data_IF_614580883414
#
_entry.id   IF_614580883414
#
_cell.length_a   1.000
_cell.length_b   1.000
_cell.length_c   1.000
_cell.angle_alpha   90.00
_cell.angle_beta   90.00
_cell.angle_gamma   90.00
#
_symmetry.space_group_name_H-M   'P 1'
#
loop_
_entity.id
_entity.type
_entity.pdbx_description
1 polymer ?
#
# COMPACT_ATOMS: atom_id res chain seq x y z
N UNK A 1 -5.30 -11.42 10.68
CA UNK A 1 -6.78 -11.34 10.33
C UNK A 1 -6.58 -13.44 10.18
N UNK A 2 -6.14 -13.54 9.65
CA UNK A 2 -5.99 -15.27 9.30
C UNK A 2 -5.57 -16.10 10.12
N UNK A 3 -4.62 -15.64 11.17
CA UNK A 3 -4.11 -16.26 12.42
C UNK A 3 -5.31 -15.65 13.31
N UNK A 4 -6.45 -15.15 13.83
CA UNK A 4 -7.19 -14.91 14.40
C UNK A 4 -7.08 -13.90 15.30
N UNK A 5 -5.77 -13.20 15.24
CA UNK A 5 -5.35 -12.29 15.93
C UNK A 5 -5.94 -10.96 15.50
N UNK A 6 -6.33 -10.61 14.75
CA UNK A 6 -6.91 -9.26 14.47
C UNK A 6 -8.42 -9.94 13.78
N UNK A 7 -9.68 -9.09 14.03
CA UNK A 7 -11.28 -9.07 13.29
C UNK A 7 -10.93 -7.79 12.43
N UNK A 8 -11.76 -8.51 11.30
CA UNK A 8 -12.52 -6.91 10.65
C UNK A 8 -12.92 -6.16 11.37
N UNK A 9 -14.21 -6.42 12.15
CA UNK A 9 -14.74 -5.76 13.02
C UNK A 9 -14.32 -4.76 14.19
N UNK A 10 -13.05 -5.15 14.74
CA UNK A 10 -12.59 -4.87 16.11
C UNK A 10 -12.11 -3.59 15.77
N UNK A 11 -12.59 -2.50 16.57
CA UNK A 11 -11.86 -1.15 17.31
C UNK A 11 -10.52 -1.42 17.09
N UNK A 12 -9.54 -0.29 16.67
CA UNK A 12 -8.60 0.31 17.14
C UNK A 12 -8.96 1.77 17.50
N UNK A 13 -7.94 1.82 18.90
CA UNK A 13 -7.80 3.47 18.94
C UNK A 13 -6.17 4.08 18.66
N UNK A 14 -6.42 4.89 17.32
CA UNK A 14 -5.17 4.95 17.41
C UNK A 14 -4.62 5.83 18.48
N UNK A 15 -2.90 5.31 18.74
CA UNK A 15 -2.22 6.52 19.56
C UNK A 15 -1.83 7.51 18.84
N UNK A 16 -1.16 8.21 20.01
CA UNK A 16 -0.42 9.70 19.40
C UNK A 16 1.23 9.38 18.91
N UNK A 17 1.57 8.46 19.27
CA UNK A 17 2.68 7.96 19.00
C UNK A 17 2.41 7.69 17.47
N UNK A 18 1.57 6.86 17.26
CA UNK A 18 1.63 6.04 15.45
C UNK A 18 1.50 6.59 14.70
N UNK A 19 0.06 7.93 14.88
CA UNK A 19 0.05 9.05 13.85
C UNK A 19 1.09 9.99 14.01
N UNK A 20 2.14 11.01 14.53
CA UNK A 20 3.00 11.74 15.32
C UNK A 20 3.96 10.90 14.09
N UNK A 21 5.19 11.92 13.87
CA UNK A 21 6.51 11.85 13.46
C UNK A 21 6.23 11.83 11.77
N UNK A 22 5.52 11.70 11.21
CA UNK A 22 5.78 11.42 9.74
C UNK A 22 5.56 12.53 9.13
N UNK A 23 6.79 12.45 7.98
CA UNK A 23 7.12 13.81 7.36
C UNK A 23 5.86 14.69 6.54
N UNK A 24 5.61 15.99 6.70
CA UNK A 24 4.86 17.01 6.23
C UNK A 24 4.07 16.50 4.48
N UNK A 25 4.88 15.84 3.95
CA UNK A 25 4.46 15.28 2.41
C UNK A 25 3.73 14.02 2.53
N UNK A 26 3.96 12.92 3.57
CA UNK A 26 3.93 11.67 3.20
C UNK A 26 1.97 11.73 3.24
N UNK A 27 1.85 10.91 2.31
CA UNK A 27 0.67 9.90 2.64
C UNK A 27 -0.20 9.71 3.56
N UNK A 28 -1.42 10.44 3.96
CA UNK A 28 -2.03 10.21 4.94
C UNK A 28 -3.69 10.20 4.75
N UNK A 29 -4.20 9.19 5.57
CA UNK A 29 -5.87 9.66 6.04
C UNK A 29 -6.23 11.00 6.54
N UNK A 30 -5.42 11.51 7.49
CA UNK A 30 -5.80 12.16 8.76
C UNK A 30 -6.30 11.88 9.88
N UNK A 31 -5.90 10.66 10.27
CA UNK A 31 -6.19 9.80 11.34
C UNK A 31 -5.78 10.57 12.36
N UNK A 32 -6.72 11.05 13.14
CA UNK A 32 -6.36 11.81 14.82
C UNK A 32 -5.60 10.41 16.01
N UNK A 33 -4.63 11.43 16.58
CA UNK A 33 -4.38 10.27 17.95
C UNK A 33 -5.95 10.30 18.70
N UNK A 34 -6.57 9.40 19.13
CA UNK A 34 -7.50 8.74 20.05
C UNK A 34 -8.58 8.74 19.05
N UNK A 35 -8.27 8.47 17.80
CA UNK A 35 -9.45 8.47 16.61
C UNK A 35 -9.83 6.49 16.74
N UNK A 36 -11.27 6.37 16.46
CA UNK A 36 -11.04 4.89 16.82
C UNK A 36 -11.98 4.54 15.25
N UNK A 37 -11.03 3.69 15.12
CA UNK A 37 -11.72 2.72 13.64
C UNK A 37 -11.25 1.47 13.56
N UNK A 38 -12.64 1.03 12.79
CA UNK A 38 -11.81 -0.43 12.28
C UNK A 38 -10.52 -1.01 11.99
N UNK A 39 -10.38 -2.58 12.23
CA UNK A 39 -9.30 -3.10 11.29
C UNK A 39 -9.26 -2.60 9.24
N UNK A 40 -10.79 -3.43 9.28
CA UNK A 40 -11.65 -3.14 7.92
C UNK A 40 -10.93 -1.70 7.50
N UNK A 41 -11.17 -0.52 8.05
CA UNK A 41 -11.20 0.53 8.12
C UNK A 41 -9.77 0.88 7.92
N UNK A 42 -9.18 0.72 8.70
CA UNK A 42 -7.71 0.90 8.80
C UNK A 42 -6.95 0.39 7.20
N UNK A 43 -7.23 -0.98 7.11
CA UNK A 43 -6.78 -1.86 5.85
C UNK A 43 -7.10 -0.96 4.70
N UNK A 44 -8.30 -0.15 4.68
CA UNK A 44 -8.55 0.43 3.07
C UNK A 44 -7.98 1.64 3.66
N UNK A 45 -7.69 2.68 4.46
CA UNK A 45 -6.54 3.60 4.69
C UNK A 45 -5.51 3.59 4.16
N UNK A 46 -4.66 2.00 4.49
CA UNK A 46 -3.34 1.71 4.12
C UNK A 46 -3.57 1.12 2.51
N UNK A 47 -3.94 1.04 2.17
CA UNK A 47 -4.13 0.15 0.86
C UNK A 47 -4.74 0.43 -0.21
N UNK A 48 -5.67 1.77 0.12
CA UNK A 48 -6.21 2.48 -0.98
C UNK A 48 -5.90 3.91 -0.82
N UNK A 49 -5.69 4.72 0.12
CA UNK A 49 -5.13 5.87 0.36
C UNK A 49 -3.40 6.11 1.07
N UNK A 50 -3.14 4.57 0.92
CA UNK A 50 -1.61 4.72 1.32
C UNK A 50 -1.37 6.07 2.57
N UNK A 51 -2.50 5.56 3.06
CA UNK A 51 -2.14 6.08 4.78
C UNK A 51 -0.92 5.53 5.63
N UNK A 52 0.05 5.99 5.97
CA UNK A 52 1.73 5.56 6.33
C UNK A 52 1.44 6.11 8.13
N UNK A 53 0.57 6.25 8.58
CA UNK A 53 0.18 6.46 10.16
C UNK A 53 -0.01 5.13 10.20
N UNK A 54 -1.35 4.59 9.61
CA UNK A 54 -1.56 3.25 9.45
C UNK A 54 -0.98 1.70 9.39
N UNK A 55 0.22 1.95 8.83
CA UNK A 55 1.56 0.43 9.61
C UNK A 55 1.59 0.88 10.69
N UNK A 56 1.68 2.45 11.40
CA UNK A 56 2.38 2.49 13.02
C UNK A 56 0.96 2.03 13.88
N UNK A 57 -0.11 2.39 13.72
CA UNK A 57 -1.12 1.91 14.21
C UNK A 57 -1.32 0.07 14.14
N UNK A 58 -1.40 -0.40 13.20
CA UNK A 58 -0.82 -2.01 13.13
C UNK A 58 0.39 -2.25 13.87
N UNK A 59 1.15 -1.83 13.80
CA UNK A 59 2.60 -2.30 14.24
C UNK A 59 2.82 -1.97 16.08
N UNK A 60 1.70 -0.97 16.46
CA UNK A 60 1.35 -0.90 18.04
C UNK A 60 0.69 -1.85 18.61
N UNK A 61 -0.80 -1.93 18.23
CA UNK A 61 -1.37 -2.75 18.25
C UNK A 61 -1.13 -4.45 18.29
N UNK A 62 -0.58 -4.61 16.85
CA UNK A 62 0.16 -6.37 17.21
C UNK A 62 1.21 -6.88 17.88
N UNK A 63 1.86 -6.02 18.26
CA UNK A 63 3.58 -6.40 18.28
C UNK A 63 3.60 -5.18 19.89
N UNK A 64 2.80 -4.20 20.05
CA UNK A 64 2.88 -3.37 20.84
C UNK A 64 3.97 -2.24 20.61
N UNK A 65 4.74 -2.33 19.31
CA UNK A 65 5.74 -1.05 18.91
C UNK A 65 6.07 -1.05 17.65
N UNK A 66 6.46 0.10 17.03
CA UNK A 66 6.67 0.02 15.57
C UNK A 66 8.23 -1.05 15.42
N UNK A 67 9.13 -0.68 16.31
CA UNK A 67 10.18 -1.30 16.23
C UNK A 67 10.34 -2.97 15.93
N UNK A 68 9.61 -3.40 17.44
CA UNK A 68 9.33 -5.22 17.53
C UNK A 68 8.27 -5.59 16.02
N UNK A 69 7.29 -4.68 15.23
CA UNK A 69 6.82 -4.94 14.10
C UNK A 69 7.57 -5.14 12.86
N UNK A 70 9.08 -4.16 12.57
CA UNK A 70 9.47 -3.93 12.06
C UNK A 70 10.30 -5.13 12.03
N UNK A 71 11.07 -5.79 13.11
CA UNK A 71 11.69 -7.17 13.16
C UNK A 71 10.80 -8.12 12.92
N UNK A 72 9.74 -8.76 13.01
CA UNK A 72 8.98 -9.51 12.84
C UNK A 72 8.60 -9.16 11.13
N UNK A 73 8.40 -7.73 10.31
CA UNK A 73 8.31 -7.78 8.87
C UNK A 73 9.88 -8.68 8.59
N UNK A 74 10.69 -8.22 9.10
CA UNK A 74 12.43 -8.58 9.00
C UNK A 74 12.30 -10.37 8.09
N UNK A 75 12.06 -10.95 10.06
CA UNK A 75 11.76 -12.10 9.88
C UNK A 75 10.75 -12.80 9.01
N UNK A 76 9.74 -12.26 8.80
CA UNK A 76 9.18 -12.74 8.04
C UNK A 76 9.37 -13.04 6.05
N UNK A 77 10.34 -11.57 5.92
CA UNK A 77 10.83 -11.47 4.29
C UNK A 77 12.03 -12.43 4.50
N UNK A 78 12.69 -13.05 5.52
CA UNK A 78 13.58 -14.04 5.08
C UNK A 78 13.15 -15.60 4.94
N UNK A 79 11.90 -15.68 6.05
CA UNK A 79 11.06 -16.72 5.75
C UNK A 79 10.67 -17.16 4.47
N UNK A 80 9.93 -16.27 3.32
CA UNK A 80 9.73 -16.26 2.16
C UNK A 80 11.18 -16.26 1.22
N UNK A 81 12.18 -16.13 1.73
CA UNK A 81 13.52 -16.74 1.33
C UNK A 81 14.03 -14.84 0.30
N UNK A 82 13.25 -13.70 0.89
CA UNK A 82 14.19 -12.33 0.32
C UNK A 82 15.15 -12.51 0.94
N UNK A 83 16.39 -12.38 0.48
CA UNK A 83 17.52 -12.50 0.31
C UNK A 83 18.25 -10.58 0.28
N UNK A 84 17.71 -10.02 -0.44
CA UNK A 84 17.90 -8.76 -0.57
C UNK A 84 16.97 -7.12 -0.33
N UNK A 85 16.04 -7.96 0.82
CA UNK A 85 15.26 -6.96 1.79
C UNK A 85 15.51 -6.82 3.52
N UNK A 86 15.72 -5.66 3.41
CA UNK A 86 15.35 -5.09 4.85
C UNK A 86 14.86 -3.77 5.32
N UNK A 87 13.80 -4.06 6.05
CA UNK A 87 12.81 -2.92 6.61
C UNK A 87 13.31 -2.48 8.10
N UNK A 88 13.11 -0.92 8.08
CA UNK A 88 13.41 -0.30 9.08
C UNK A 88 11.77 0.62 9.44
N UNK A 89 10.82 0.48 8.60
CA UNK A 89 9.46 1.16 9.11
C UNK A 89 8.71 0.41 8.61
N UNK A 90 7.28 0.64 8.94
CA UNK A 90 6.19 0.55 8.78
C UNK A 90 5.51 0.87 7.10
N UNK A 91 6.08 2.20 6.21
CA UNK A 91 5.89 2.87 5.61
C UNK A 91 6.71 2.62 4.15
N UNK A 92 7.22 2.18 4.38
CA UNK A 92 8.73 2.67 2.85
C UNK A 92 9.32 3.86 2.88
N UNK A 93 9.16 4.97 3.70
CA UNK A 93 9.51 5.84 4.18
C UNK A 93 11.19 6.13 3.60
N UNK A 94 12.00 7.32 2.87
CA UNK A 94 13.17 6.40 2.87
C UNK A 94 14.30 6.72 4.02
N UNK A 95 15.38 5.62 3.99
CA UNK A 95 16.25 5.27 5.11
C UNK A 95 17.15 4.21 4.29
N UNK A 96 18.77 4.65 4.31
CA UNK A 96 19.38 3.94 3.55
C UNK A 96 19.82 2.39 4.14
N UNK A 97 19.31 1.97 5.35
CA UNK A 97 19.18 0.61 5.49
C UNK A 97 17.74 -0.28 5.19
N UNK A 98 17.15 0.89 4.62
CA UNK A 98 15.40 0.38 3.87
C UNK A 98 15.45 0.32 2.23
N UNK A 99 15.80 -1.34 2.16
CA UNK A 99 16.07 -1.42 0.94
C UNK A 99 14.97 -2.86 0.55
N UNK A 100 14.91 -3.32 -0.67
CA UNK A 100 14.28 -4.62 -1.40
C UNK A 100 14.84 -4.43 -2.83
N UNK A 101 14.35 -5.50 -3.23
CA UNK A 101 14.68 -6.08 -4.83
C UNK A 101 12.88 -5.95 -5.69
N UNK A 102 13.05 -5.97 -6.89
CA UNK A 102 11.94 -6.82 -7.51
C UNK A 102 11.57 -7.85 -7.15
N UNK A 103 12.60 -8.74 -6.77
CA UNK A 103 12.30 -10.19 -6.91
C UNK A 103 11.72 -10.77 -5.65
N UNK A 104 12.35 -10.05 -4.77
CA UNK A 104 11.48 -10.31 -3.26
C UNK A 104 10.47 -9.54 -2.97
N UNK A 105 9.99 -8.22 -3.67
CA UNK A 105 8.75 -7.99 -3.53
C UNK A 105 7.64 -8.89 -4.22
N UNK A 106 7.92 -9.20 -5.56
CA UNK A 106 7.39 -10.58 -6.12
C UNK A 106 7.00 -12.04 -5.16
N UNK A 107 7.58 -12.32 -4.38
CA UNK A 107 7.82 -13.24 -3.27
C UNK A 107 7.14 -12.61 -1.69
N UNK A 108 6.91 -11.93 -1.72
CA UNK A 108 6.11 -11.07 -0.82
C UNK A 108 4.25 -10.86 -1.16
N UNK A 109 4.14 -10.48 -2.46
CA UNK A 109 3.52 -10.16 -3.03
C UNK A 109 2.66 -11.54 -3.64
N UNK A 110 3.64 -12.19 -4.21
CA UNK A 110 3.11 -14.15 -4.14
C UNK A 110 2.17 -14.66 -2.76
N UNK A 111 2.99 -14.37 -1.82
CA UNK A 111 2.47 -15.00 -0.64
C UNK A 111 1.18 -14.68 0.05
N UNK A 112 1.31 -12.97 -0.23
CA UNK A 112 -0.25 -11.88 0.03
C UNK A 112 -1.49 -12.27 -0.67
N UNK A 113 -0.97 -12.73 -2.15
CA UNK A 113 -1.93 -13.05 -2.99
C UNK A 113 -3.13 -14.58 -2.76
N UNK A 114 -2.11 -15.48 -1.74
CA UNK A 114 -3.05 -16.48 -1.07
C UNK A 114 -4.25 -16.02 -0.07
N UNK A 115 -4.68 -14.48 -0.15
CA UNK A 115 -4.87 -14.17 1.22
C UNK A 115 -6.69 -13.32 0.15
N UNK A 116 -7.61 -13.75 0.25
CA UNK A 116 -8.71 -13.05 -0.83
C UNK A 116 -9.10 -11.82 0.13
N UNK A 117 -8.85 -11.69 1.03
CA UNK A 117 -8.98 -10.29 2.28
C UNK A 117 -7.83 -9.26 1.45
N UNK A 118 -6.86 -9.62 1.32
CA UNK A 118 -5.85 -8.75 0.52
C UNK A 118 -6.45 -8.27 -0.75
N UNK A 119 -7.02 -9.45 -1.38
CA UNK A 119 -7.31 -8.80 -2.74
C UNK A 119 -8.08 -8.30 -3.32
N UNK A 120 -9.40 -8.59 -2.35
CA UNK A 120 -10.75 -7.48 -1.51
C UNK A 120 -9.89 -6.03 -1.89
N UNK A 121 -9.64 -5.98 -0.71
CA UNK A 121 -8.88 -4.39 -0.72
C UNK A 121 -7.55 -3.73 -1.45
N UNK A 122 -7.20 -4.51 -2.28
CA UNK A 122 -6.56 -3.87 -2.61
C UNK A 122 -6.93 -3.31 -4.27
N UNK A 123 -7.57 -4.39 -4.91
CA UNK A 123 -8.59 -4.04 -5.35
C UNK A 123 -9.56 -2.97 -5.50
N UNK A 124 -9.66 -2.06 -4.16
CA UNK A 124 -10.79 -1.23 -4.18
C UNK A 124 -10.87 0.01 -4.99
N UNK A 125 -11.44 0.76 -5.31
CA UNK A 125 -11.16 1.86 -6.48
C UNK A 125 -11.18 3.08 -5.46
N UNK A 126 -12.71 3.00 -4.79
CA UNK A 126 -12.74 3.67 -4.00
C UNK A 126 -13.82 3.11 -2.70
N UNK A 127 -13.29 3.99 -1.45
CA UNK A 127 -13.87 3.69 0.30
C UNK A 127 -14.35 4.41 0.64
N UNK A 128 -15.78 4.80 1.37
CA UNK A 128 -15.73 6.08 2.21
C UNK A 128 -15.52 5.02 3.84
N UNK A 129 -14.93 5.69 4.72
CA UNK A 129 -15.09 5.90 6.04
C UNK A 129 -16.43 6.63 6.36
N UNK A 130 -16.69 5.85 7.00
CA UNK A 130 -17.64 6.58 8.09
C UNK A 130 -17.72 7.89 8.83
N UNK A 131 -18.16 9.04 9.43
CA UNK A 131 -17.81 9.69 10.47
C UNK A 131 -17.42 8.71 11.70
N UNK A 132 -16.31 9.53 12.27
CA UNK A 132 -15.72 8.47 13.66
C UNK A 132 -16.05 9.09 14.52
N UNK A 133 -15.18 8.79 15.69
CA UNK A 133 -16.01 10.00 17.12
C UNK A 133 -14.51 11.00 17.16
N UNK A 134 -13.87 11.38 16.05
CA UNK A 134 -12.94 12.46 15.93
C UNK A 134 -13.28 13.07 14.78
N UNK A 135 -13.95 12.83 13.65
CA UNK A 135 -13.45 13.01 11.75
C UNK A 135 -14.82 13.05 11.12
N UNK A 136 -15.48 13.86 10.31
CA UNK A 136 -16.29 13.97 9.77
C UNK A 136 -16.00 12.36 8.35
N UNK A 137 -17.18 12.24 7.68
CA UNK A 137 -17.07 10.93 6.82
C UNK A 137 -15.63 10.94 5.84
N UNK A 138 -15.21 10.50 5.14
CA UNK A 138 -14.04 10.28 4.46
C UNK A 138 -14.05 9.42 3.13
N UNK A 139 -13.74 10.08 2.19
CA UNK A 139 -13.93 9.50 0.77
C UNK A 139 -12.35 9.10 0.55
N UNK A 140 -11.79 7.26 0.25
CA UNK A 140 -10.38 6.81 0.03
C UNK A 140 -10.73 6.65 -1.82
N UNK A 141 -9.67 7.05 -1.75
CA UNK A 141 -9.51 6.71 -3.53
C UNK A 141 -8.03 5.96 -4.11
N UNK A 142 -8.31 5.05 -4.56
CA UNK A 142 -7.17 4.38 -5.17
C UNK A 142 -5.99 5.19 -5.92
N UNK A 143 -4.67 4.99 -5.64
CA UNK A 143 -3.30 5.52 -6.38
C UNK A 143 -3.21 4.79 -7.51
N UNK A 144 -3.70 3.85 -7.49
CA UNK A 144 -3.39 3.24 -8.79
C UNK A 144 -4.21 3.20 -10.37
N UNK A 145 -3.59 3.82 -11.16
CA UNK A 145 -4.09 4.31 -12.07
C UNK A 145 -4.80 3.11 -13.06
N UNK A 146 -4.11 1.96 -13.65
CA UNK A 146 -4.33 0.52 -13.73
C UNK A 146 -6.34 0.45 -13.30
N UNK A 147 -6.29 0.71 -12.50
CA UNK A 147 -7.66 0.49 -11.70
C UNK A 147 -8.88 1.20 -11.06
N UNK A 148 -8.20 2.84 -11.63
CA UNK A 148 -9.00 3.91 -11.37
C UNK A 148 -8.18 5.10 -12.17
N UNK A 149 -9.56 5.25 -11.94
CA UNK A 149 -9.89 6.70 -13.09
C UNK A 149 -9.91 8.20 -12.08
N UNK A 150 -9.61 8.23 -10.92
CA UNK A 150 -9.87 9.15 -9.86
C UNK A 150 -9.08 10.03 -10.03
N UNK A 151 -7.61 10.13 -10.69
CA UNK A 151 -6.25 10.78 -10.50
C UNK A 151 -6.29 11.57 -12.11
N UNK A 152 -6.15 10.36 -13.05
CA UNK A 152 -5.90 10.52 -14.42
C UNK A 152 -6.45 9.14 -15.06
N UNK A 153 -6.88 10.00 -15.95
CA UNK A 153 -7.46 9.32 -17.18
C UNK A 153 -6.96 8.48 -18.02
N UNK A 154 -7.78 7.37 -18.85
CA UNK A 154 -6.69 6.98 -19.93
C UNK A 154 -5.70 5.57 -19.84
N UNK A 155 -5.29 5.34 -18.46
CA UNK A 155 -4.35 4.27 -17.80
C UNK A 155 -4.99 3.32 -17.55
N UNK A 156 -6.25 2.84 -17.57
CA UNK A 156 -6.60 1.48 -16.77
C UNK A 156 -6.24 0.13 -17.66
N UNK A 157 -5.98 -0.48 -17.33
CA UNK A 157 -5.82 -1.81 -18.06
C UNK A 157 -6.58 -3.10 -18.11
N UNK A 158 -7.29 -3.24 -19.01
CA UNK A 158 -8.25 -4.96 -18.62
C UNK A 158 -7.71 -6.02 -18.01
N UNK A 159 -8.26 -6.07 -17.00
CA UNK A 159 -7.80 -7.46 -16.01
C UNK A 159 -6.90 -6.79 -14.95
N UNK A 160 -6.24 -5.90 -15.01
CA UNK A 160 -5.71 -5.43 -13.97
C UNK A 160 -6.18 -5.47 -12.26
N UNK A 161 -5.84 -6.29 -11.06
CA UNK A 161 -6.38 -6.02 -10.20
C UNK A 161 -5.29 -5.44 -9.01
N UNK A 162 -5.79 -4.30 -8.55
CA UNK A 162 -4.71 -3.93 -7.23
C UNK A 162 -2.97 -3.59 -7.70
N UNK A 163 -2.02 -3.46 -7.13
CA UNK A 163 -2.21 -4.12 -5.87
C UNK A 163 -1.48 -2.16 -5.04
N UNK A 164 -0.48 -1.87 -5.33
CA UNK A 164 0.39 -1.19 -4.53
C UNK A 164 1.30 -0.22 -5.31
N UNK A 165 0.76 1.39 -5.49
CA UNK A 165 1.91 2.19 -5.70
C UNK A 165 2.81 2.78 -4.54
N UNK A 166 4.49 3.14 -4.78
CA UNK A 166 5.23 3.83 -4.04
C UNK A 166 5.80 4.96 -4.84
N UNK A 167 5.78 6.11 -3.84
CA UNK A 167 6.81 7.13 -4.51
C UNK A 167 7.34 7.97 -3.74
N UNK A 168 8.61 8.09 -3.68
CA UNK A 168 9.62 8.81 -2.89
C UNK A 168 10.80 9.58 -3.98
N UNK A 169 11.21 10.88 -3.67
CA UNK A 169 12.41 11.08 -4.33
C UNK A 169 13.59 9.88 -4.48
N UNK A 170 13.90 9.28 -3.40
CA UNK A 170 14.82 8.60 -2.76
C UNK A 170 14.74 7.00 -3.71
N UNK A 171 13.57 6.97 -4.28
CA UNK A 171 13.12 5.29 -4.94
C UNK A 171 12.25 5.61 -6.14
N UNK A 172 12.23 6.83 -7.12
CA UNK A 172 11.72 7.39 -7.63
C UNK A 172 9.89 6.72 -7.80
N UNK A 173 8.84 6.61 -9.08
CA UNK A 173 8.19 5.77 -8.82
C UNK A 173 8.15 4.06 -9.24
N UNK A 174 7.63 3.71 -8.17
CA UNK A 174 7.16 2.15 -8.02
C UNK A 174 5.56 1.75 -7.83
N UNK A 175 5.64 0.41 -8.72
CA UNK A 175 4.33 -0.34 -8.75
C UNK A 175 4.53 -1.54 -8.56
N UNK A 176 3.75 -2.52 -7.72
CA UNK A 176 3.38 -4.00 -7.85
C UNK A 176 1.79 -3.50 -8.22
N UNK A 177 1.98 -4.29 -9.14
CA UNK A 177 0.35 -4.48 -9.70
C UNK A 177 0.34 -6.18 -9.96
N UNK A 178 -0.70 -6.89 -10.32
CA UNK A 178 -1.20 -7.92 -10.82
C UNK A 178 -2.27 -8.05 -12.39
N UNK A 179 -2.61 -8.77 -13.03
CA UNK A 179 -3.50 -8.85 -13.79
C UNK A 179 -3.92 -10.18 -14.35
N UNK A 180 -5.02 -10.97 -15.01
CA UNK A 180 -5.88 -11.99 -14.91
C UNK A 180 -5.49 -11.65 -17.02
N UNK A 181 -4.67 -12.74 -17.67
CA UNK A 181 -4.94 -12.28 -18.98
C UNK A 181 -4.73 -13.65 -19.48
N UNK A 182 -5.51 -14.84 -20.35
CA UNK A 182 -6.12 -16.09 -20.54
C UNK A 182 -5.49 -17.10 -19.51
N UNK A 183 -6.29 -16.86 -18.60
CA UNK A 183 -6.80 -17.74 -17.03
C UNK A 183 -5.68 -18.01 -16.72
N UNK A 184 -4.20 -16.70 -17.33
CA UNK A 184 -3.13 -16.98 -15.85
C UNK A 184 -3.03 -15.46 -14.89
N UNK A 185 -2.59 -15.76 -13.33
CA UNK A 185 -2.54 -14.51 -12.88
C UNK A 185 -0.89 -14.32 -12.93
N UNK A 186 -0.40 -12.78 -13.67
CA UNK A 186 0.55 -12.25 -13.61
C UNK A 186 0.90 -11.62 -12.49
N UNK A 187 2.09 -11.20 -12.07
CA UNK A 187 2.59 -10.64 -11.14
C UNK A 187 3.84 -9.69 -12.14
N UNK A 188 3.50 -8.24 -11.55
CA UNK A 188 4.09 -7.12 -12.16
C UNK A 188 4.89 -6.00 -11.16
N UNK A 189 6.33 -6.37 -10.89
CA UNK A 189 7.42 -5.78 -10.26
C UNK A 189 7.70 -4.18 -10.63
N UNK A 190 7.68 -3.42 -11.01
CA UNK A 190 8.55 -2.08 -11.20
C UNK A 190 8.40 -1.04 -10.53
N UNK A 191 10.07 -0.75 -10.34
CA UNK A 191 10.57 -0.04 -9.15
C UNK A 191 11.40 1.45 -9.96
N UNK A 192 11.50 2.28 -9.38
CA UNK A 192 12.81 3.34 -9.82
C UNK A 192 12.20 4.27 -11.34
N UNK A 193 11.00 4.35 -11.33
CA UNK A 193 10.69 4.84 -12.76
C UNK A 193 10.43 6.20 -12.59
N UNK A 194 10.70 6.96 -13.94
CA UNK A 194 10.74 8.40 -13.98
C UNK A 194 9.23 9.12 -14.13
N UNK A 195 9.09 10.20 -14.18
CA UNK A 195 7.54 10.91 -15.24
C UNK A 195 7.44 10.83 -16.51
N UNK A 196 7.08 10.75 -17.10
CA UNK A 196 6.65 11.42 -18.43
C UNK A 196 5.90 12.25 -18.57
N UNK A 197 5.83 13.25 -19.70
CA UNK A 197 4.48 14.20 -20.06
C UNK A 197 3.03 13.62 -20.07
N UNK A 198 2.12 14.05 -19.59
CA UNK A 198 0.68 13.12 -19.51
C UNK A 198 0.04 14.03 -20.64
N UNK A 199 0.00 13.11 -21.79
CA UNK A 199 -0.77 14.14 -23.01
C UNK A 199 -2.19 13.98 -23.10
N UNK A 200 -2.68 12.97 -22.06
CA UNK A 200 -4.21 12.76 -21.94
C UNK A 200 -4.78 14.44 -20.98
N UNK A 201 -4.27 14.45 -19.96
CA UNK A 201 -4.67 15.09 -18.69
C UNK A 201 -3.90 16.37 -18.33
N UNK A 202 -2.72 16.37 -18.77
CA UNK A 202 -1.95 17.56 -18.93
C UNK A 202 -0.59 17.31 -17.89
N UNK A 203 0.38 17.85 -17.47
CA UNK A 203 1.20 18.00 -16.25
C UNK A 203 2.33 16.10 -16.93
N UNK A 204 2.67 15.76 -15.30
CA UNK A 204 3.42 14.64 -15.75
C UNK A 204 2.38 13.01 -15.16
N UNK A 205 2.74 11.97 -15.55
CA UNK A 205 2.64 10.85 -14.77
C UNK A 205 3.85 9.69 -14.63
N UNK A 206 3.44 8.91 -13.56
CA UNK A 206 4.27 8.09 -13.33
C UNK A 206 4.51 7.08 -14.81
N UNK A 207 5.47 6.52 -15.07
CA UNK A 207 6.24 5.31 -16.11
C UNK A 207 5.66 4.33 -15.60
N UNK A 208 5.59 4.39 -14.37
CA UNK A 208 5.31 2.68 -14.17
C UNK A 208 4.02 2.04 -14.03
N UNK A 209 3.12 3.37 -14.91
CA UNK A 209 1.34 2.88 -15.33
C UNK A 209 1.56 1.84 -16.54
N UNK A 210 2.41 2.76 -17.27
CA UNK A 210 2.92 2.39 -18.52
C UNK A 210 3.88 1.38 -19.27
N UNK A 211 4.76 1.00 -18.26
CA UNK A 211 5.97 0.00 -18.28
C UNK A 211 4.98 -1.53 -17.65
N UNK A 212 4.09 -0.94 -16.47
CA UNK A 212 3.02 -2.31 -15.80
C UNK A 212 2.21 -3.24 -17.24
N UNK A 213 1.66 -1.89 -18.01
CA UNK A 213 0.54 -2.23 -18.82
C UNK A 213 1.49 -2.88 -20.68
N UNK A 214 2.95 -2.74 -20.26
CA UNK A 214 3.76 -2.94 -21.37
C UNK A 214 4.10 -4.35 -20.51
N UNK A 215 4.35 -4.94 -19.86
CA UNK A 215 4.54 -6.27 -19.09
C UNK A 215 3.45 -6.97 -19.30
N UNK A 216 2.58 -6.62 -19.10
CA UNK A 216 1.15 -7.35 -19.28
C UNK A 216 0.80 -7.73 -20.43
N UNK A 217 1.22 -6.82 -21.60
CA UNK A 217 0.94 -7.55 -22.81
C UNK A 217 1.71 -8.66 -23.62
#
# INVERSE_FOLDING_TARGET
IDRGELRFEQEITATASAVSGLPADASTAGIKGGEVLTVEQLLYCLMVSSANEVGNIFAEEISGSVTAFVDEMNRRAEELGCEDTHFVNTSGLPDDNHYTTAWDLWRITREALKHDTFMTVCNTKAYTIPATNMSDARELHSTNLLISNWRALGYLYSGAQGIKTGTTDAAGHCLVSTAVRADRRLISVVLGCDEMPDPINGGTVSMSFTETARLFD
#
